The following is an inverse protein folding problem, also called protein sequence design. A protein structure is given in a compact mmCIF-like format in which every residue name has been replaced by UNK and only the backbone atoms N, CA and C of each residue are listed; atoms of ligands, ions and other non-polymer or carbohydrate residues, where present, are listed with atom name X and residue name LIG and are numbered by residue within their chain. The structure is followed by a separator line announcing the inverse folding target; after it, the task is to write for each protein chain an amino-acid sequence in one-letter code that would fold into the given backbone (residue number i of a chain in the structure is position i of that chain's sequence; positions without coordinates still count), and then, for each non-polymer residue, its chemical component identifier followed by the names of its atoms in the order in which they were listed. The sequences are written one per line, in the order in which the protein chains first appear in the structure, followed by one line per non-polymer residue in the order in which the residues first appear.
data_IF_261196976972
#
_entry.id   IF_261196976972
#
_cell.length_a   1.000
_cell.length_b   1.000
_cell.length_c   1.000
_cell.angle_alpha   90.00
_cell.angle_beta   90.00
_cell.angle_gamma   90.00
#
_symmetry.space_group_name_H-M   'P 1'
#
loop_
_entity.id
_entity.type
_entity.pdbx_description
1 polymer ?
#
# COMPACT_ATOMS: atom_id res chain seq x y z
N UNK A 1 -20.41 -7.84 17.43
CA UNK A 1 -19.19 -8.17 17.93
C UNK A 1 -19.48 -9.19 19.36
N UNK A 2 -20.56 -9.89 19.56
CA UNK A 2 -20.73 -10.82 21.16
C UNK A 2 -20.16 -12.28 20.47
N UNK A 3 -19.65 -12.81 19.59
CA UNK A 3 -19.60 -14.29 19.11
C UNK A 3 -17.56 -14.52 19.77
N UNK A 4 -16.72 -13.16 19.58
CA UNK A 4 -15.81 -13.20 20.09
C UNK A 4 -15.35 -13.09 21.43
N UNK A 5 -16.38 -12.74 22.36
CA UNK A 5 -16.09 -12.14 23.79
C UNK A 5 -15.67 -13.10 24.40
N UNK A 6 -14.70 -13.37 25.07
CA UNK A 6 -13.59 -14.16 25.88
C UNK A 6 -13.37 -15.25 25.04
N UNK A 7 -12.91 -15.53 23.86
CA UNK A 7 -12.06 -16.18 23.09
C UNK A 7 -10.84 -16.00 21.93
N UNK A 8 -10.91 -14.36 22.31
CA UNK A 8 -9.75 -13.49 21.89
C UNK A 8 -9.06 -12.15 23.16
N UNK A 9 -7.66 -12.41 22.93
CA UNK A 9 -7.22 -11.34 23.88
C UNK A 9 -7.82 -10.11 23.50
N UNK A 10 -8.15 -9.87 22.73
CA UNK A 10 -8.28 -7.87 22.29
C UNK A 10 -9.22 -8.57 20.96
N UNK A 11 -9.71 -6.68 20.73
CA UNK A 11 -11.09 -6.80 19.78
C UNK A 11 -10.02 -5.98 18.65
N UNK A 12 -8.92 -6.63 18.46
CA UNK A 12 -7.72 -6.23 17.41
C UNK A 12 -7.72 -7.67 16.47
N UNK A 13 -7.04 -7.31 14.97
CA UNK A 13 -6.71 -8.14 13.53
C UNK A 13 -5.78 -7.63 13.74
N UNK A 14 -4.81 -8.58 12.90
CA UNK A 14 -3.51 -8.20 12.59
C UNK A 14 -3.06 -9.16 10.87
N UNK A 15 -2.98 -8.69 9.90
CA UNK A 15 -2.67 -8.82 8.59
C UNK A 15 -1.09 -8.85 8.47
N UNK A 16 -0.29 -9.64 7.81
CA UNK A 16 0.94 -9.98 7.46
C UNK A 16 0.78 -10.88 6.14
N UNK A 17 0.95 -9.57 5.27
CA UNK A 17 1.08 -10.20 3.46
C UNK A 17 2.47 -10.40 3.23
N UNK A 18 2.85 -11.22 2.76
CA UNK A 18 4.51 -11.43 2.20
C UNK A 18 4.38 -11.55 0.29
N UNK A 19 4.85 -10.30 0.17
CA UNK A 19 5.50 -10.46 -1.33
C UNK A 19 6.60 -11.84 -1.45
N UNK A 20 6.21 -12.45 -2.73
CA UNK A 20 7.32 -13.48 -2.47
C UNK A 20 7.90 -13.19 -4.39
N UNK A 21 8.47 -12.38 -4.27
CA UNK A 21 8.96 -12.47 -5.99
C UNK A 21 9.80 -13.75 -6.23
N UNK A 22 8.78 -14.22 -7.10
CA UNK A 22 9.19 -15.89 -7.62
C UNK A 22 8.31 -16.33 -7.49
N UNK A 23 7.07 -16.43 -6.33
CA UNK A 23 6.64 -17.36 -5.81
C UNK A 23 4.90 -17.36 -6.28
N UNK A 24 4.24 -18.19 -6.80
CA UNK A 24 3.21 -18.41 -7.10
C UNK A 24 2.21 -18.42 -5.91
N UNK A 25 2.73 -18.95 -4.78
CA UNK A 25 1.93 -18.93 -3.34
C UNK A 25 2.20 -17.87 -3.01
N UNK A 26 1.03 -17.45 -2.39
CA UNK A 26 0.91 -15.79 -1.56
C UNK A 26 0.60 -16.48 0.03
N UNK A 27 2.20 -16.07 0.65
CA UNK A 27 1.94 -16.65 2.19
C UNK A 27 1.47 -15.22 3.08
N UNK A 28 0.58 -15.46 3.69
CA UNK A 28 0.24 -14.47 4.78
C UNK A 28 -0.29 -14.94 6.01
N UNK A 29 -0.40 -13.85 7.19
CA UNK A 29 -1.18 -14.25 8.52
C UNK A 29 -2.26 -13.24 8.47
N UNK A 30 -3.22 -13.84 8.94
CA UNK A 30 -4.57 -13.44 10.01
C UNK A 30 -4.53 -13.57 11.34
N UNK A 31 -4.15 -12.74 12.11
CA UNK A 31 -4.48 -13.15 13.66
C UNK A 31 -5.74 -12.43 13.84
N UNK A 32 -6.22 -12.97 14.77
CA UNK A 32 -7.43 -12.56 15.70
C UNK A 32 -6.85 -12.27 16.96
N UNK A 33 -7.15 -10.93 17.75
CA UNK A 33 -6.92 -11.14 19.12
C UNK A 33 -5.57 -9.95 19.21
N UNK A 34 -5.00 -9.68 18.57
CA UNK A 34 -3.38 -9.04 18.50
C UNK A 34 -2.93 -9.47 17.19
N UNK A 35 -1.55 -8.93 17.18
CA UNK A 35 -0.74 -9.31 16.24
C UNK A 35 0.59 -9.80 17.02
N UNK A 36 1.47 -10.29 16.17
CA UNK A 36 2.75 -10.90 16.47
C UNK A 36 3.48 -9.89 16.12
N UNK A 37 4.91 -9.53 17.38
CA UNK A 37 6.16 -8.42 17.04
C UNK A 37 7.40 -9.15 16.26
N UNK A 38 7.07 -10.30 16.17
CA UNK A 38 8.42 -10.71 15.40
C UNK A 38 8.41 -10.96 14.05
N UNK A 39 7.03 -10.08 13.67
CA UNK A 39 6.65 -9.95 12.09
C UNK A 39 7.16 -9.05 11.65
N UNK A 40 7.57 -7.44 12.50
CA UNK A 40 7.41 -6.18 11.82
C UNK A 40 9.01 -6.02 12.53
N UNK A 41 9.44 -4.86 12.02
CA UNK A 41 10.62 -4.59 12.43
C UNK A 41 10.97 -3.45 13.50
N UNK A 42 9.72 -2.48 13.38
CA UNK A 42 9.32 -1.03 13.73
C UNK A 42 8.19 -0.81 14.46
N UNK A 43 8.28 0.12 16.07
CA UNK A 43 7.07 -0.08 16.42
C UNK A 43 6.13 0.30 15.60
N UNK A 44 4.85 0.15 16.03
CA UNK A 44 3.31 0.35 15.21
C UNK A 44 3.08 2.40 15.27
N UNK A 45 2.59 2.31 14.25
CA UNK A 45 2.20 3.70 13.74
C UNK A 45 0.91 3.92 14.04
N UNK A 46 0.09 4.39 15.09
CA UNK A 46 -1.52 4.43 14.90
C UNK A 46 -1.90 5.69 14.33
N UNK A 47 -3.22 5.83 13.11
CA UNK A 47 -3.60 6.72 12.80
C UNK A 47 -5.15 6.83 12.77
N UNK A 48 -5.32 7.76 13.32
CA UNK A 48 -6.99 7.92 12.96
C UNK A 48 -8.05 7.51 11.74
N UNK A 49 -8.52 6.79 12.19
CA UNK A 49 -9.98 6.39 11.15
C UNK A 49 -10.50 7.38 10.72
N UNK A 50 -11.17 7.77 9.73
CA UNK A 50 -12.27 8.26 9.35
C UNK A 50 -13.37 7.87 9.19
N UNK A 51 -13.53 6.40 9.17
CA UNK A 51 -14.60 5.33 9.19
C UNK A 51 -13.82 4.12 9.60
N UNK A 52 -14.58 3.48 10.65
CA UNK A 52 -14.14 2.08 11.31
C UNK A 52 -14.44 1.31 10.44
N UNK A 53 -15.99 1.42 9.80
CA UNK A 53 -16.93 0.50 8.97
C UNK A 53 -16.27 -0.17 7.63
N UNK A 54 -15.60 1.09 7.00
CA UNK A 54 -15.12 1.00 5.56
C UNK A 54 -13.01 0.97 6.07
N UNK A 55 -12.59 1.06 7.22
CA UNK A 55 -10.84 1.38 7.28
C UNK A 55 -10.69 2.52 6.52
N UNK A 56 -11.15 3.80 6.45
CA UNK A 56 -10.80 5.02 6.33
C UNK A 56 -9.62 5.81 6.96
N UNK A 57 -8.70 5.77 6.22
CA UNK A 57 -7.80 7.05 6.36
C UNK A 57 -7.76 8.58 6.37
N UNK A 58 -6.81 9.19 6.30
CA UNK A 58 -6.44 10.44 5.54
C UNK A 58 -4.97 9.91 5.06
N UNK A 59 -4.93 10.19 3.69
CA UNK A 59 -3.71 9.80 3.20
C UNK A 59 -3.22 11.36 2.84
N UNK A 60 -2.01 12.14 3.62
CA UNK A 60 -1.56 13.55 3.30
C UNK A 60 -0.65 13.37 2.48
N UNK A 61 0.06 12.33 2.10
CA UNK A 61 1.14 12.73 1.03
C UNK A 61 1.07 11.40 0.23
N UNK A 62 1.83 11.15 -1.37
CA UNK A 62 2.78 10.09 -1.41
C UNK A 62 3.80 10.43 -2.10
N UNK A 63 4.97 9.53 -2.37
CA UNK A 63 5.91 9.84 -2.57
C UNK A 63 6.72 8.21 -3.44
N UNK A 64 7.14 8.44 -4.73
CA UNK A 64 7.49 7.19 -5.70
C UNK A 64 9.21 7.56 -5.26
N UNK A 65 9.82 6.56 -4.79
CA UNK A 65 11.48 6.60 -4.77
C UNK A 65 12.19 6.71 -3.16
N UNK A 66 13.34 6.81 -3.42
CA UNK A 66 13.75 7.76 -1.93
C UNK A 66 14.21 9.22 -2.53
N UNK A 67 14.09 10.10 -1.73
CA UNK A 67 14.10 11.13 -1.37
C UNK A 67 13.83 12.11 -2.20
N UNK A 68 12.54 11.80 -3.03
CA UNK A 68 11.76 12.82 -4.21
C UNK A 68 10.83 13.59 -3.32
N UNK A 69 10.25 14.99 -4.02
CA UNK A 69 9.30 15.74 -3.26
C UNK A 69 8.05 14.70 -3.13
N UNK A 70 7.30 14.84 -1.65
CA UNK A 70 5.81 14.11 -1.57
C UNK A 70 5.37 15.18 -2.61
N UNK A 71 4.02 13.94 -2.93
CA UNK A 71 2.77 14.82 -3.80
C UNK A 71 1.71 14.97 -2.35
N UNK A 72 1.51 16.25 -1.96
CA UNK A 72 0.29 16.13 -1.32
C UNK A 72 -1.15 16.18 -1.53
N UNK A 73 -1.94 14.39 -1.01
CA UNK A 73 -3.05 14.17 -1.59
C UNK A 73 -3.76 15.14 -0.72
N UNK A 74 -3.91 14.49 0.84
CA UNK A 74 -4.85 15.31 1.68
C UNK A 74 -6.23 14.97 1.40
N UNK A 75 -6.31 13.61 1.27
CA UNK A 75 -7.92 12.73 0.82
C UNK A 75 -8.04 11.44 1.54
N UNK A 76 -9.40 11.05 1.72
CA UNK A 76 -9.82 9.64 2.42
C UNK A 76 -9.06 8.74 1.23
N UNK A 77 -8.42 7.85 1.97
CA UNK A 77 -7.92 6.84 1.65
C UNK A 77 -9.04 5.28 2.11
N UNK A 78 -8.92 4.20 1.01
CA UNK A 78 -9.18 3.02 2.00
C UNK A 78 -7.97 2.21 2.32
N UNK A 79 -7.68 1.51 3.37
CA UNK A 79 -7.01 0.44 3.60
C UNK A 79 -7.48 -0.90 3.13
N UNK A 80 -7.33 -1.49 2.24
CA UNK A 80 -8.42 -2.52 1.18
C UNK A 80 -7.24 -3.81 0.78
N UNK A 81 -7.63 -4.83 1.77
CA UNK A 81 -6.89 -6.14 1.49
C UNK A 81 -6.95 -6.89 0.49
N UNK A 82 -8.56 -6.80 -0.05
CA UNK A 82 -8.88 -7.24 -1.18
C UNK A 82 -8.60 -6.64 -2.57
N UNK A 83 -8.04 -5.03 -2.59
CA UNK A 83 -7.81 -4.77 -3.98
C UNK A 83 -6.10 -5.23 -3.97
N UNK A 84 -6.20 -5.84 -5.42
CA UNK A 84 -4.64 -5.94 -5.88
C UNK A 84 -3.69 -5.15 -6.49
N UNK A 85 -4.08 -4.25 -6.79
CA UNK A 85 -3.16 -2.91 -7.03
C UNK A 85 -3.56 -1.41 -5.82
N UNK A 86 -2.73 -0.34 -6.34
CA UNK A 86 -2.69 1.01 -5.52
C UNK A 86 -3.46 1.35 -6.36
N UNK A 87 -4.74 1.91 -5.95
CA UNK A 87 -5.66 3.28 -6.56
C UNK A 87 -5.25 4.63 -6.31
N UNK A 88 -5.44 5.12 -7.50
CA UNK A 88 -4.90 6.93 -7.10
C UNK A 88 -5.78 7.34 -7.88
N UNK A 89 -6.46 8.82 -6.93
CA UNK A 89 -6.95 9.78 -8.04
C UNK A 89 -6.35 9.82 -9.15
N UNK A 90 -7.82 10.26 -10.14
CA UNK A 90 -7.34 10.75 -11.67
C UNK A 90 -6.12 11.69 -11.66
N UNK A 91 -6.19 12.70 -10.63
CA UNK A 91 -5.44 13.85 -10.77
C UNK A 91 -4.23 13.76 -10.61
N UNK A 92 -3.65 12.79 -10.02
CA UNK A 92 -2.22 11.98 -9.29
C UNK A 92 -1.61 10.85 -10.40
N UNK A 93 -2.54 10.23 -11.06
CA UNK A 93 -2.51 9.22 -11.66
C UNK A 93 -1.15 9.13 -12.69
N UNK A 94 -1.62 10.13 -14.05
CA UNK A 94 -0.15 10.36 -14.88
C UNK A 94 0.85 10.65 -14.24
N UNK A 95 0.84 11.98 -13.02
CA UNK A 95 1.88 12.29 -12.70
C UNK A 95 2.91 11.00 -12.10
N UNK A 96 2.22 10.27 -10.75
CA UNK A 96 3.00 9.52 -10.08
C UNK A 96 2.99 7.99 -11.07
N UNK A 97 2.30 7.97 -12.04
CA UNK A 97 3.00 6.38 -13.47
C UNK A 97 4.22 7.12 -13.92
N UNK A 98 3.93 8.15 -14.34
CA UNK A 98 5.38 8.53 -15.12
C UNK A 98 6.31 8.64 -13.61
N UNK A 99 6.89 8.90 -12.62
CA UNK A 99 7.27 8.47 -11.27
C UNK A 99 7.89 7.18 -11.96
N UNK A 100 6.97 6.31 -11.67
CA UNK A 100 7.26 4.75 -11.07
C UNK A 100 7.94 4.61 -12.18
N UNK A 101 7.38 4.74 -13.39
CA UNK A 101 7.88 4.58 -15.26
C UNK A 101 9.49 4.90 -15.29
N UNK A 102 9.57 5.87 -14.78
CA UNK A 102 10.78 6.68 -15.40
C UNK A 102 12.30 6.11 -13.86
N UNK A 103 12.04 5.97 -12.85
CA UNK A 103 12.89 5.23 -11.69
C UNK A 103 13.00 4.10 -12.15
N UNK A 104 11.80 3.45 -12.43
CA UNK A 104 12.30 1.72 -12.63
C UNK A 104 12.82 1.68 -14.16
N UNK A 105 12.56 2.26 -15.43
CA UNK A 105 13.91 2.19 -16.64
C UNK A 105 14.83 2.86 -15.88
N UNK A 106 14.97 3.60 -15.27
CA UNK A 106 16.22 4.06 -15.20
C UNK A 106 17.46 3.13 -14.18
N UNK A 107 16.21 2.36 -13.38
CA UNK A 107 17.07 1.20 -12.17
C UNK A 107 17.37 0.00 -13.15
N UNK A 108 16.61 0.03 -14.59
CA UNK A 108 16.43 -1.84 -15.01
C UNK A 108 17.69 -1.21 -16.02
N UNK A 109 17.74 0.32 -16.61
CA UNK A 109 18.98 0.50 -17.36
C UNK A 109 18.23 -0.08 -19.22
N UNK A 110 16.95 0.21 -19.16
CA UNK A 110 15.74 -0.56 -20.23
C UNK A 110 14.47 0.16 -19.72
N UNK A 111 13.66 0.32 -20.80
CA UNK A 111 12.19 1.07 -20.81
C UNK A 111 11.11 0.54 -19.93
N UNK A 112 10.97 0.24 -18.97
CA UNK A 112 10.20 -0.34 -18.05
C UNK A 112 8.67 0.70 -18.46
N UNK A 113 7.85 0.02 -19.28
CA UNK A 113 6.14 0.75 -20.05
C UNK A 113 5.15 -0.38 -19.00
N UNK A 114 4.17 0.55 -18.58
CA UNK A 114 2.87 0.10 -17.92
C UNK A 114 2.08 -0.23 -19.44
N UNK A 115 1.26 -1.61 -19.05
CA UNK A 115 -0.11 -1.65 -20.43
C UNK A 115 -1.03 -1.29 -19.47
N UNK A 116 -1.90 -0.27 -20.32
CA UNK A 116 -3.10 0.23 -20.03
C UNK A 116 -4.26 -0.90 -20.50
N UNK A 117 -4.95 -1.16 -19.39
CA UNK A 117 -6.50 -2.36 -19.80
C UNK A 117 -7.20 -0.94 -19.55
N UNK A 118 -7.78 -0.30 -20.80
CA UNK A 118 -9.24 0.58 -20.74
C UNK A 118 -10.43 0.02 -19.68
N UNK A 119 -10.68 -1.42 -19.99
CA UNK A 119 -11.77 -2.10 -19.49
C UNK A 119 -11.47 -2.45 -17.94
N UNK A 120 -10.63 -2.03 -17.16
CA UNK A 120 -10.34 -2.21 -16.19
C UNK A 120 -10.02 -0.47 -15.01
N UNK A 121 -9.76 0.72 -16.10
CA UNK A 121 -9.10 1.44 -16.01
C UNK A 121 -7.78 1.68 -15.15
N UNK A 122 -6.82 0.60 -15.51
CA UNK A 122 -6.25 -0.11 -14.73
C UNK A 122 -4.54 -0.20 -15.79
N UNK A 123 -3.43 0.47 -15.20
CA UNK A 123 -1.97 0.55 -15.15
C UNK A 123 -1.45 -1.07 -14.94
N UNK A 124 -1.17 -1.95 -15.71
CA UNK A 124 -0.53 -2.74 -15.47
C UNK A 124 0.97 -3.36 -15.76
N UNK A 125 1.69 -3.22 -14.75
CA UNK A 125 3.67 -3.32 -14.72
C UNK A 125 3.82 -4.98 -14.88
N UNK A 126 4.65 -5.45 -16.00
CA UNK A 126 5.33 -7.32 -15.72
C UNK A 126 5.80 -7.14 -14.81
N UNK A 127 5.24 -8.19 -13.99
CA UNK A 127 5.48 -9.05 -12.62
C UNK A 127 7.01 -9.13 -12.62
N UNK A 128 7.96 -9.45 -14.04
CA UNK A 128 9.34 -9.41 -14.04
C UNK A 128 9.78 -7.94 -13.49
N UNK A 129 9.32 -6.99 -13.90
CA UNK A 129 9.94 -5.77 -13.56
C UNK A 129 9.61 -5.64 -12.06
N UNK A 130 9.62 -6.23 -11.53
CA UNK A 130 8.70 -5.73 -9.67
C UNK A 130 9.96 -5.61 -9.05
N UNK A 131 11.11 -6.08 -9.00
CA UNK A 131 12.57 -5.70 -8.67
C UNK A 131 13.07 -4.52 -9.27
N UNK A 132 12.59 -3.58 -10.10
CA UNK A 132 13.13 -2.56 -10.34
C UNK A 132 11.96 -1.26 -10.04
N UNK A 133 10.97 -1.48 -9.44
CA UNK A 133 9.98 -0.69 -9.53
C UNK A 133 10.94 0.06 -7.63
N UNK A 134 10.69 1.34 -8.09
CA UNK A 134 11.49 2.32 -6.80
C UNK A 134 9.90 1.92 -5.76
N UNK A 135 10.28 2.15 -4.34
CA UNK A 135 9.21 2.00 -3.08
C UNK A 135 8.30 2.91 -3.25
N UNK A 136 7.10 2.78 -2.63
CA UNK A 136 5.95 3.75 -2.08
C UNK A 136 6.33 4.12 -1.01
N UNK A 137 6.32 5.22 -0.67
CA UNK A 137 6.09 5.43 0.64
C UNK A 137 4.36 6.51 0.59
N UNK A 138 3.61 6.30 1.56
CA UNK A 138 2.72 6.58 2.12
C UNK A 138 2.11 7.55 3.39
N UNK A 139 2.53 8.43 3.45
CA UNK A 139 2.32 9.35 4.15
C UNK A 139 0.88 9.49 4.62
N UNK A 140 0.24 8.68 5.79
CA UNK A 140 -0.85 8.64 6.58
C UNK A 140 -1.16 10.05 7.36
N UNK A 141 -2.11 10.63 7.97
CA UNK A 141 -3.03 11.50 8.20
C UNK A 141 -2.77 12.90 7.89
N UNK A 142 -3.29 13.48 8.83
CA UNK A 142 -3.33 14.99 7.88
C UNK A 142 -2.40 16.07 7.33
N UNK A 143 -1.16 15.32 8.06
CA UNK A 143 0.07 16.24 7.79
C UNK A 143 0.97 15.16 7.12
N UNK A 144 0.46 13.73 7.01
CA UNK A 144 1.34 12.55 6.12
C UNK A 144 2.62 12.30 6.86
N UNK A 145 2.85 12.80 8.54
CA UNK A 145 3.97 12.40 9.01
C UNK A 145 3.92 10.94 9.65
N UNK A 146 2.63 10.27 9.77
CA UNK A 146 2.80 8.52 9.73
C UNK A 146 3.70 7.81 8.66
N UNK A 147 4.70 6.92 8.33
CA UNK A 147 4.82 6.28 6.79
C UNK A 147 4.16 5.67 6.89
#
# INVERSE_FOLDING_TARGET
MDQLQGKVASTTFALYLRSLPHSILTQGELLLGGGDPTLYKTPLTYVPLRSQQECLVTLGTLQVGTGHKSIGINQPALIDTGTQGLVIPPTHFDATLKAITDQASAAANFTVTCDYIPALGACVIDCHHIVYLPPIELGLGPSGNAP
#
